data_IF_307849129744
#
_entry.id   IF_307849129744
#
_cell.length_a   1.000
_cell.length_b   1.000
_cell.length_c   1.000
_cell.angle_alpha   90.00
_cell.angle_beta   90.00
_cell.angle_gamma   90.00
#
_symmetry.space_group_name_H-M   'P 1'
#
loop_
_entity.id
_entity.type
_entity.pdbx_description
1 polymer ?
#
# COMPACT_ATOMS: atom_id res chain seq x y z
N UNK A 1 -9.90 -69.79 -2.76
CA UNK A 1 -10.38 -69.74 -2.07
C UNK A 1 -9.85 -68.23 -1.72
N UNK A 2 -10.34 -67.41 -2.29
CA UNK A 2 -10.70 -65.87 -2.15
C UNK A 2 -11.84 -65.73 -0.99
N UNK A 3 -12.05 -65.04 -0.06
CA UNK A 3 -12.87 -64.27 0.80
C UNK A 3 -14.06 -63.58 0.10
N UNK A 4 -15.57 -63.24 -0.06
CA UNK A 4 -16.45 -62.14 -0.48
C UNK A 4 -15.93 -61.21 -0.09
N UNK A 5 -15.12 -61.41 1.15
CA UNK A 5 -15.08 -59.95 1.37
C UNK A 5 -13.88 -58.92 0.72
N UNK A 6 -12.62 -60.00 0.03
CA UNK A 6 -11.82 -59.61 -0.50
C UNK A 6 -12.31 -58.26 -1.77
N UNK A 7 -13.43 -58.64 -2.50
CA UNK A 7 -13.88 -57.44 -3.45
C UNK A 7 -14.56 -56.41 -2.97
N UNK A 8 -15.09 -56.41 -1.63
CA UNK A 8 -15.73 -55.37 -0.71
C UNK A 8 -14.67 -54.88 -0.25
N UNK A 9 -13.25 -55.41 0.13
CA UNK A 9 -11.92 -54.41 0.69
C UNK A 9 -11.46 -53.31 -0.50
N UNK A 10 -11.14 -54.36 -1.61
CA UNK A 10 -10.63 -53.53 -2.99
C UNK A 10 -11.48 -52.51 -3.03
N UNK A 11 -12.52 -52.27 -3.21
CA UNK A 11 -13.65 -51.51 -3.69
C UNK A 11 -13.46 -50.37 -2.36
N UNK A 12 -13.49 -50.34 -1.14
CA UNK A 12 -13.23 -49.79 0.23
C UNK A 12 -11.50 -48.99 -0.09
N UNK A 13 -10.92 -49.92 0.01
CA UNK A 13 -9.23 -49.02 -0.30
C UNK A 13 -9.29 -47.91 -1.34
N UNK A 14 -9.88 -48.56 -2.96
CA UNK A 14 -9.92 -47.68 -4.06
C UNK A 14 -10.51 -46.71 -3.78
N UNK A 15 -11.79 -46.64 -2.92
CA UNK A 15 -12.71 -45.11 -2.93
C UNK A 15 -12.08 -44.63 -1.77
N UNK A 16 -11.25 -45.03 -0.87
CA UNK A 16 -10.74 -44.21 0.56
C UNK A 16 -9.68 -43.25 0.00
N UNK A 17 -8.81 -44.53 -0.97
CA UNK A 17 -7.75 -43.36 -2.02
C UNK A 17 -8.51 -42.34 -2.26
N UNK A 18 -9.00 -42.21 -3.38
CA UNK A 18 -8.95 -41.21 -4.34
C UNK A 18 -10.38 -40.23 -3.28
N UNK A 19 -11.13 -40.16 -2.47
CA UNK A 19 -11.70 -39.04 -1.64
C UNK A 19 -10.93 -38.45 -1.03
N UNK A 20 -9.97 -39.18 -0.02
CA UNK A 20 -9.54 -38.59 1.05
C UNK A 20 -8.11 -38.64 0.72
N UNK A 21 -7.18 -38.96 -0.17
CA UNK A 21 -5.80 -39.11 -0.43
C UNK A 21 -5.70 -38.28 -2.10
N UNK A 22 -6.56 -38.49 -2.75
CA UNK A 22 -7.31 -37.42 -4.16
C UNK A 22 -7.32 -36.09 -3.69
N UNK A 23 -8.82 -35.82 -3.09
CA UNK A 23 -9.62 -34.78 -3.55
C UNK A 23 -9.36 -34.15 -2.33
N UNK A 24 -9.26 -34.94 -1.12
CA UNK A 24 -9.66 -34.14 0.30
C UNK A 24 -8.11 -33.30 0.48
N UNK A 25 -6.90 -33.90 0.16
CA UNK A 25 -5.42 -33.60 0.43
C UNK A 25 -5.38 -32.31 -0.84
N UNK A 26 -5.74 -32.76 -2.10
CA UNK A 26 -5.76 -31.37 -3.32
C UNK A 26 -6.37 -30.14 -2.47
N UNK A 27 -7.72 -30.41 -2.15
CA UNK A 27 -8.58 -29.49 -1.68
C UNK A 27 -7.73 -28.69 -0.73
N UNK A 28 -7.23 -29.05 0.43
CA UNK A 28 -6.35 -28.64 1.65
C UNK A 28 -5.31 -27.64 0.71
N UNK A 29 -4.34 -28.19 -0.18
CA UNK A 29 -3.53 -27.30 -0.58
C UNK A 29 -4.05 -26.04 -1.42
N UNK A 30 -5.11 -26.55 -2.40
CA UNK A 30 -5.44 -25.58 -2.86
C UNK A 30 -5.72 -24.45 -2.06
N UNK A 31 -6.69 -24.28 -1.17
CA UNK A 31 -6.95 -23.71 0.13
C UNK A 31 -5.50 -22.84 0.58
N UNK A 32 -4.65 -23.43 0.86
CA UNK A 32 -3.20 -22.92 1.38
C UNK A 32 -2.75 -22.31 -0.21
N UNK A 33 -2.54 -22.71 -1.18
CA UNK A 33 -2.01 -22.08 -2.36
C UNK A 33 -2.95 -20.34 -2.11
N UNK A 34 -4.62 -20.74 -2.90
CA UNK A 34 -5.35 -19.82 -2.77
C UNK A 34 -4.67 -18.37 -1.54
N UNK A 35 -4.60 -18.46 -0.12
CA UNK A 35 -5.00 -18.04 0.86
C UNK A 35 -3.06 -17.07 0.41
N UNK A 36 -2.44 -17.71 0.01
CA UNK A 36 -0.70 -17.02 -0.20
C UNK A 36 -0.46 -16.67 -1.62
N UNK A 37 -1.76 -16.85 -2.24
CA UNK A 37 -1.76 -15.78 -3.63
C UNK A 37 -2.92 -14.77 -3.17
N UNK A 38 -3.41 -14.68 -2.48
CA UNK A 38 -4.24 -13.37 -1.72
C UNK A 38 -2.96 -12.56 -1.12
N UNK A 39 -2.31 -13.03 -0.27
CA UNK A 39 -1.35 -12.46 0.76
C UNK A 39 -0.32 -11.61 -0.39
N UNK A 40 0.07 -12.66 -1.54
CA UNK A 40 0.59 -12.14 -2.82
C UNK A 40 0.13 -10.85 -3.67
N UNK A 41 -1.14 -10.62 -4.22
CA UNK A 41 -1.64 -9.87 -4.31
C UNK A 41 -2.15 -8.52 -3.61
N UNK A 42 -1.90 -8.79 -2.33
CA UNK A 42 -2.41 -7.13 -1.46
C UNK A 42 -1.13 -6.98 -1.13
N UNK A 43 0.28 -7.10 -1.19
CA UNK A 43 1.39 -6.83 -1.26
C UNK A 43 1.64 -6.17 -2.61
N UNK A 44 1.58 -7.01 -3.73
CA UNK A 44 2.03 -5.97 -4.79
C UNK A 44 0.88 -4.43 -5.24
N UNK A 45 -0.60 -4.64 -4.62
CA UNK A 45 -1.10 -3.49 -4.45
C UNK A 45 -0.77 -2.50 -3.45
N UNK A 46 -0.03 -2.97 -3.02
CA UNK A 46 0.49 -1.57 -2.01
C UNK A 46 1.43 -1.31 -2.54
N UNK A 47 2.50 -1.74 -3.24
CA UNK A 47 3.73 -1.46 -4.10
C UNK A 47 3.49 -0.64 -5.22
N UNK A 48 2.11 -1.85 -5.88
CA UNK A 48 1.92 -0.41 -7.40
C UNK A 48 1.11 1.16 -6.85
N UNK A 49 0.62 1.22 -5.90
CA UNK A 49 -0.14 2.58 -5.52
C UNK A 49 1.38 3.31 -5.12
N UNK A 50 2.06 2.87 -4.08
CA UNK A 50 3.50 3.86 -4.21
C UNK A 50 3.84 4.58 -5.43
N UNK A 51 3.99 3.24 -6.24
CA UNK A 51 4.70 3.61 -7.52
C UNK A 51 4.13 4.39 -8.51
N UNK A 52 2.59 4.35 -8.28
CA UNK A 52 1.80 4.89 -8.80
C UNK A 52 1.03 6.11 -8.76
N UNK A 53 0.93 6.71 -7.69
CA UNK A 53 0.35 7.80 -6.79
C UNK A 53 0.97 8.36 -5.70
N UNK A 54 1.12 9.76 -5.64
CA UNK A 54 2.35 10.32 -4.49
C UNK A 54 1.46 9.96 -3.37
N UNK A 55 2.06 9.62 -1.82
CA UNK A 55 1.14 8.99 -1.00
C UNK A 55 0.74 10.29 -0.53
N UNK A 56 1.11 11.60 -0.48
CA UNK A 56 0.93 12.41 0.43
C UNK A 56 -0.37 13.89 -0.39
N UNK A 57 0.16 13.68 -1.70
CA UNK A 57 -0.98 14.39 -2.19
C UNK A 57 -2.32 13.70 -2.92
N UNK A 58 -1.96 12.29 -3.36
CA UNK A 58 -2.58 11.09 -4.12
C UNK A 58 -2.58 11.67 -5.43
N UNK A 59 -1.69 13.01 -6.07
CA UNK A 59 -1.83 12.76 -7.75
C UNK A 59 -0.70 12.16 -8.33
N UNK A 60 -1.91 11.18 -9.19
CA UNK A 60 -1.20 10.37 -10.12
C UNK A 60 0.84 10.37 -10.54
N UNK A 61 1.50 9.63 -11.11
CA UNK A 61 2.46 9.96 -11.49
C UNK A 61 2.47 10.37 -13.07
N UNK A 62 1.39 9.46 -13.91
CA UNK A 62 1.00 10.32 -15.06
C UNK A 62 1.03 11.62 -15.23
N UNK A 63 0.58 12.62 -14.56
CA UNK A 63 0.68 13.91 -14.17
C UNK A 63 2.14 14.63 -14.00
N UNK A 64 2.76 13.86 -13.50
CA UNK A 64 4.57 14.37 -13.54
C UNK A 64 5.25 13.93 -14.13
N UNK A 65 5.08 12.71 -14.76
CA UNK A 65 6.28 12.29 -16.11
C UNK A 65 6.17 12.83 -16.72
N UNK A 66 4.80 14.05 -17.59
CA UNK A 66 4.70 14.95 -18.31
C UNK A 66 6.71 15.46 -18.85
N UNK A 67 7.57 15.33 -17.62
CA UNK A 67 8.60 15.45 -17.78
C UNK A 67 9.78 14.35 -16.93
N UNK A 68 10.75 14.51 -17.43
CA UNK A 68 11.37 13.21 -17.15
C UNK A 68 11.92 13.18 -15.92
N UNK A 69 11.98 12.10 -15.06
CA UNK A 69 12.04 11.08 -13.78
C UNK A 69 11.03 12.72 -12.95
N UNK A 70 9.76 13.32 -13.49
CA UNK A 70 8.95 14.20 -12.56
C UNK A 70 8.47 13.43 -11.26
N UNK A 71 7.90 12.34 -11.43
CA UNK A 71 7.24 11.80 -10.54
C UNK A 71 8.33 11.26 -8.91
N UNK A 72 9.35 10.48 -9.90
CA UNK A 72 10.91 10.41 -9.17
C UNK A 72 10.93 11.96 -7.74
N UNK A 73 11.42 12.53 -8.71
CA UNK A 73 11.87 14.16 -8.22
C UNK A 73 10.75 14.69 -7.37
N UNK A 74 9.39 14.38 -7.86
CA UNK A 74 8.26 14.84 -6.64
C UNK A 74 7.95 14.21 -5.50
N UNK A 75 8.39 12.80 -5.30
CA UNK A 75 8.36 12.22 -3.78
C UNK A 75 9.64 12.11 -3.25
N UNK A 76 10.62 12.13 -3.44
CA UNK A 76 12.16 12.30 -3.23
C UNK A 76 12.18 14.02 -2.39
N UNK A 77 12.00 14.97 -3.64
CA UNK A 77 12.30 16.45 -3.07
C UNK A 77 10.79 17.10 -2.75
N UNK A 78 10.27 17.00 -2.68
CA UNK A 78 9.04 17.79 -2.79
C UNK A 78 7.87 17.39 -1.60
N UNK A 79 7.42 15.89 -1.72
CA UNK A 79 6.54 15.00 -1.01
C UNK A 79 7.31 13.90 -0.36
N UNK A 80 8.72 14.36 0.11
CA UNK A 80 9.79 13.41 0.90
C UNK A 80 8.32 12.59 2.12
N UNK A 81 8.00 11.49 2.59
CA UNK A 81 7.25 11.57 3.51
C UNK A 81 8.36 11.39 4.62
N UNK A 82 9.34 10.61 4.69
CA UNK A 82 10.91 10.84 6.00
C UNK A 82 10.42 12.68 6.70
N UNK A 83 10.59 13.65 5.63
CA UNK A 83 10.52 15.04 5.65
C UNK A 83 9.25 15.60 7.02
N UNK A 84 8.35 14.95 6.67
CA UNK A 84 6.89 15.58 7.30
C UNK A 84 7.35 15.07 8.73
N UNK A 85 7.76 13.53 8.98
CA UNK A 85 7.85 12.97 10.23
C UNK A 85 9.36 14.42 10.89
N UNK A 86 10.30 14.31 10.16
CA UNK A 86 11.23 15.19 10.56
C UNK A 86 10.98 16.47 10.99
N UNK A 87 9.93 17.46 10.01
CA UNK A 87 9.40 18.36 10.49
C UNK A 87 8.21 18.19 11.78
N UNK A 88 7.61 17.26 12.14
CA UNK A 88 6.84 17.12 13.00
C UNK A 88 8.21 17.15 14.28
N UNK A 89 8.99 16.51 14.28
CA UNK A 89 9.76 16.04 15.15
C UNK A 89 10.81 17.69 16.10
N UNK A 90 10.61 17.84 14.42
CA UNK A 90 11.67 19.97 14.52
C UNK A 90 10.47 20.76 14.86
N UNK A 91 9.43 20.66 15.48
CA UNK A 91 8.73 21.68 15.90
C UNK A 91 8.04 21.21 17.14
N UNK A 92 8.06 19.80 17.56
CA UNK A 92 8.10 19.25 19.17
C UNK A 92 9.13 19.55 19.90
N UNK A 93 10.38 19.85 19.22
CA UNK A 93 11.58 20.31 19.71
C UNK A 93 11.99 21.44 19.77
N UNK A 94 11.33 22.36 19.45
CA UNK A 94 11.48 24.36 19.23
C UNK A 94 10.47 24.54 20.57
N UNK A 95 11.48 25.81 20.29
CA UNK A 95 10.91 26.30 21.83
C UNK A 95 9.02 27.25 20.79
N UNK A 96 8.06 26.94 21.66
CA UNK A 96 7.23 28.13 21.07
C UNK A 96 7.27 29.27 20.53
N UNK A 97 8.16 29.98 21.20
CA UNK A 97 8.62 31.06 21.08
C UNK A 97 9.24 31.86 19.79
N UNK A 98 9.82 30.77 19.33
CA UNK A 98 10.99 30.76 18.53
C UNK A 98 10.51 30.46 17.38
N UNK A 99 9.05 29.74 16.69
CA UNK A 99 8.26 29.29 15.90
C UNK A 99 7.85 30.84 14.87
N UNK A 100 8.67 29.88 13.85
CA UNK A 100 7.93 31.09 12.61
C UNK A 100 6.54 31.08 12.12
N UNK A 101 5.70 32.24 11.15
CA UNK A 101 4.63 32.33 11.33
C UNK A 101 4.38 31.01 10.53
N UNK A 102 4.54 30.13 9.29
CA UNK A 102 4.33 29.01 9.13
C UNK A 102 4.40 28.05 9.96
N UNK A 103 5.19 27.83 10.80
CA UNK A 103 5.24 26.98 11.57
C UNK A 103 4.37 27.16 12.72
N UNK A 104 4.16 28.01 13.47
CA UNK A 104 3.06 28.27 13.94
C UNK A 104 1.55 28.46 13.89
N UNK A 105 1.34 28.23 12.73
CA UNK A 105 0.14 27.39 11.72
C UNK A 105 0.03 26.28 11.91
N UNK A 106 0.82 25.60 11.34
CA UNK A 106 0.53 24.00 11.35
C UNK A 106 0.55 23.61 12.76
N UNK A 107 1.91 23.62 13.75
CA UNK A 107 1.33 23.73 15.28
C UNK A 107 -0.23 24.07 15.87
N UNK A 108 -0.62 25.15 15.48
CA UNK A 108 -1.97 25.12 15.73
C UNK A 108 -2.41 24.09 15.58
N UNK A 109 -2.67 24.05 13.82
CA UNK A 109 -3.51 23.00 13.25
C UNK A 109 -3.38 21.35 13.79
N UNK A 110 -1.96 21.16 13.93
CA UNK A 110 -1.95 19.47 14.95
C UNK A 110 -2.34 19.47 16.63
N UNK A 111 -2.24 20.51 17.07
CA UNK A 111 -2.66 20.92 18.18
C UNK A 111 -4.69 20.68 18.68
N UNK A 112 -5.06 21.24 17.49
CA UNK A 112 -6.34 21.43 16.99
C UNK A 112 -6.91 19.75 16.52
N UNK A 113 -5.96 19.08 16.10
CA UNK A 113 -6.01 17.45 15.23
C UNK A 113 -6.77 17.67 14.19
N UNK A 114 -6.61 19.45 13.31
CA UNK A 114 -6.82 19.33 12.04
C UNK A 114 -5.70 19.26 10.92
N UNK A 115 -6.08 18.20 9.73
CA UNK A 115 -4.54 18.02 8.42
C UNK A 115 -5.04 18.74 8.16
N UNK A 116 -6.04 19.84 7.63
CA UNK A 116 -6.42 20.71 6.47
C UNK A 116 -4.91 21.06 5.30
N UNK A 117 -3.88 20.97 6.05
CA UNK A 117 -2.58 21.30 5.59
C UNK A 117 -1.96 21.02 5.00
N UNK A 118 -2.10 19.35 5.06
CA UNK A 118 -1.94 18.38 3.76
C UNK A 118 -2.30 18.50 2.61
N UNK A 119 -1.27 19.17 1.33
CA UNK A 119 -1.64 19.40 0.03
C UNK A 119 -2.20 18.41 -0.43
N UNK A 120 -3.46 17.82 -0.07
CA UNK A 120 -4.22 16.65 -0.65
C UNK A 120 -5.29 16.91 -2.08
N UNK A 121 -4.61 16.15 -2.93
CA UNK A 121 -5.24 16.58 -4.60
C UNK A 121 -4.82 17.76 -5.45
N UNK A 122 -3.97 18.26 -4.93
CA UNK A 122 -2.87 19.42 -5.14
C UNK A 122 -1.59 19.52 -4.96
N UNK A 123 -0.58 20.32 -5.43
CA UNK A 123 0.65 20.19 -5.28
C UNK A 123 1.06 21.96 -5.71
N UNK A 124 2.33 22.38 -5.09
CA UNK A 124 2.97 23.43 -5.75
C UNK A 124 3.11 23.45 -7.49
N UNK A 125 3.54 22.59 -8.36
CA UNK A 125 3.66 22.76 -9.84
C UNK A 125 2.22 22.76 -10.03
N UNK A 126 1.29 21.94 -9.42
CA UNK A 126 0.07 22.60 -9.97
C UNK A 126 -1.02 23.24 -9.89
N UNK A 127 -0.47 23.81 -9.03
CA UNK A 127 -1.17 25.10 -8.63
C UNK A 127 -0.95 26.72 -9.06
N UNK A 128 0.55 26.12 -9.92
CA UNK A 128 1.21 27.46 -10.60
C UNK A 128 1.63 26.92 -11.90
N UNK A 129 1.24 26.35 -12.68
CA UNK A 129 1.42 25.60 -13.98
C UNK A 129 0.62 27.05 -14.92
N UNK A 130 -0.51 27.39 -14.35
CA UNK A 130 -0.71 28.66 -15.42
C UNK A 130 -0.18 30.00 -15.18
N UNK A 131 0.26 30.24 -14.19
CA UNK A 131 1.06 31.42 -13.76
C UNK A 131 2.60 31.40 -14.40
N UNK A 132 3.05 29.89 -14.73
CA UNK A 132 4.17 30.39 -15.44
C UNK A 132 4.49 29.91 -16.43
N UNK A 133 3.38 29.95 -17.16
CA UNK A 133 3.08 30.01 -18.52
C UNK A 133 3.63 28.63 -19.16
N UNK A 134 3.79 27.48 -18.78
CA UNK A 134 3.95 26.07 -19.86
C UNK A 134 2.83 25.60 -19.57
#
# INVERSE_FOLDING_TARGET
>A
DGDDSEVYRIIFDITFFFFIIVILLAILQGLIIDAFGELRDQLESVKEDMESNCFICGIGKDYFDKVPHGFDTHVAREHNLANYMFFLMHLINKPDTEYTGQETYVWNMYTQRCWDFFPVGDCFRKQYEDAMGE
#
